data_IF_694188592578
#
_entry.id   IF_694188592578
#
_cell.length_a   1.000
_cell.length_b   1.000
_cell.length_c   1.000
_cell.angle_alpha   90.00
_cell.angle_beta   90.00
_cell.angle_gamma   90.00
#
_symmetry.space_group_name_H-M   'P 1'
#
loop_
_entity.id
_entity.type
_entity.pdbx_description
1 polymer ?
#
# COMPACT_ATOMS: atom_id res chain seq x y z
N UNK A 1 20.72 10.04 2.41
CA UNK A 1 20.13 8.35 2.65
C UNK A 1 18.98 8.36 3.84
N UNK A 2 19.51 8.75 4.70
CA UNK A 2 18.96 8.99 6.29
C UNK A 2 17.73 9.48 6.26
N UNK A 3 17.88 10.82 5.17
CA UNK A 3 16.19 11.67 4.91
C UNK A 3 15.30 10.78 4.38
N UNK A 4 15.57 10.09 3.32
CA UNK A 4 15.02 8.95 2.33
C UNK A 4 14.21 7.91 4.09
N UNK A 5 15.29 7.16 4.27
CA UNK A 5 14.78 6.39 5.39
C UNK A 5 13.78 6.66 6.17
N UNK A 6 14.09 7.74 6.89
CA UNK A 6 12.71 8.61 7.85
C UNK A 6 11.74 8.68 6.96
N UNK A 7 11.48 9.63 6.05
CA UNK A 7 10.58 9.82 5.35
C UNK A 7 9.94 8.67 5.07
N UNK A 8 9.93 7.82 4.27
CA UNK A 8 9.61 6.12 4.12
C UNK A 8 9.06 5.29 5.31
N UNK A 9 9.62 6.02 6.84
CA UNK A 9 9.74 5.04 7.66
C UNK A 9 8.20 5.62 8.35
N UNK A 10 8.17 7.09 7.97
CA UNK A 10 7.36 7.97 8.71
C UNK A 10 5.85 7.81 7.88
N UNK A 11 5.83 8.27 6.71
CA UNK A 11 4.91 7.56 5.44
C UNK A 11 3.95 6.52 5.94
N UNK A 12 4.81 5.39 6.10
CA UNK A 12 4.09 4.17 6.32
C UNK A 12 3.89 3.96 7.48
N UNK A 13 4.42 4.83 8.44
CA UNK A 13 3.64 4.22 9.63
C UNK A 13 2.41 4.82 9.77
N UNK A 14 2.20 6.57 9.01
CA UNK A 14 0.96 7.36 8.92
C UNK A 14 0.37 6.29 8.16
N UNK A 15 0.24 5.92 7.08
CA UNK A 15 -0.68 4.56 5.95
C UNK A 15 -1.00 3.99 7.21
N UNK A 16 -0.20 2.69 7.67
CA UNK A 16 -0.69 1.79 8.44
C UNK A 16 -2.06 2.33 9.38
N UNK A 17 -1.60 3.63 10.11
CA UNK A 17 -1.97 3.60 10.97
C UNK A 17 -3.68 4.32 11.49
N UNK A 18 -3.55 5.01 10.63
CA UNK A 18 -4.51 5.73 9.69
C UNK A 18 -5.36 5.49 8.72
N UNK A 19 -4.82 4.59 8.07
CA UNK A 19 -5.53 3.66 7.08
C UNK A 19 -6.76 2.49 7.89
N UNK A 20 -5.31 1.60 8.73
CA UNK A 20 -6.52 0.57 9.25
C UNK A 20 -6.69 0.83 10.48
N UNK A 21 -6.88 2.03 11.18
CA UNK A 21 -6.98 2.87 12.22
C UNK A 21 -8.52 3.18 11.82
N UNK A 22 -8.81 3.40 10.61
CA UNK A 22 -10.38 4.07 10.06
C UNK A 22 -11.20 2.91 10.14
N UNK A 23 -10.79 1.71 9.81
CA UNK A 23 -11.57 0.00 10.15
C UNK A 23 -11.53 -0.14 11.30
N UNK A 24 -10.51 0.05 12.27
CA UNK A 24 -10.23 -1.07 13.51
C UNK A 24 -10.93 0.17 14.80
N UNK A 25 -10.63 1.55 14.41
CA UNK A 25 -11.45 2.77 15.50
C UNK A 25 -12.52 3.10 15.10
N UNK A 26 -12.47 3.80 13.66
CA UNK A 26 -13.78 4.11 12.97
C UNK A 26 -14.70 2.84 12.98
N UNK A 27 -13.99 1.81 12.10
CA UNK A 27 -15.99 0.83 12.43
C UNK A 27 -16.25 1.06 10.75
N UNK A 28 -16.88 -0.43 10.37
CA UNK A 28 -17.69 -0.57 9.29
C UNK A 28 -18.88 0.38 9.72
N UNK A 29 -19.26 0.58 11.11
CA UNK A 29 -21.07 0.85 11.34
C UNK A 29 -21.00 2.05 11.24
N UNK A 30 -19.77 2.90 11.24
CA UNK A 30 -19.21 4.56 11.75
C UNK A 30 -19.04 5.17 10.46
N UNK A 31 -17.68 4.88 10.19
CA UNK A 31 -17.20 5.31 8.75
C UNK A 31 -17.53 4.48 7.49
N UNK A 32 -18.18 3.09 7.59
CA UNK A 32 -18.57 2.51 6.35
C UNK A 32 -17.37 2.09 5.17
N UNK A 33 -17.11 1.29 4.72
CA UNK A 33 -16.32 1.21 3.55
C UNK A 33 -15.79 2.03 2.93
N UNK A 34 -16.88 3.47 2.35
CA UNK A 34 -16.42 4.14 1.93
C UNK A 34 -15.33 5.25 2.52
N UNK A 35 -15.38 5.55 3.91
CA UNK A 35 -14.73 6.54 4.69
C UNK A 35 -14.10 5.74 4.67
N UNK A 36 -13.45 4.61 4.92
CA UNK A 36 -12.37 3.74 5.21
C UNK A 36 -11.23 3.55 4.00
N UNK A 37 -12.21 3.42 2.92
CA UNK A 37 -10.87 3.74 1.83
C UNK A 37 -10.96 4.74 1.31
N UNK A 38 -11.23 6.06 1.65
CA UNK A 38 -11.11 7.71 1.81
C UNK A 38 -9.92 7.62 2.21
N UNK A 39 -10.03 7.55 3.45
CA UNK A 39 -8.96 7.34 5.04
C UNK A 39 -7.16 6.60 4.01
N UNK A 40 -7.27 5.65 3.72
CA UNK A 40 -6.09 4.86 3.07
C UNK A 40 -5.59 5.81 1.53
N UNK A 41 -6.61 6.28 1.21
CA UNK A 41 -6.04 7.28 -0.23
C UNK A 41 -6.00 8.60 0.22
N UNK A 42 -6.33 9.44 1.45
CA UNK A 42 -5.91 10.77 1.82
C UNK A 42 -4.20 10.70 2.72
N UNK A 43 -4.34 9.58 3.39
CA UNK A 43 -3.04 9.29 4.23
C UNK A 43 -2.37 9.38 2.73
N UNK A 44 -1.99 8.72 1.53
CA UNK A 44 -1.45 8.71 0.80
C UNK A 44 -1.26 10.39 0.16
N UNK A 45 -2.49 11.33 0.07
CA UNK A 45 -2.27 12.39 -0.23
C UNK A 45 -1.45 13.03 0.59
N UNK A 46 -1.74 13.30 1.52
CA UNK A 46 -1.12 13.66 2.94
C UNK A 46 0.17 13.76 2.62
N UNK A 47 0.69 12.49 3.19
CA UNK A 47 2.26 11.51 3.21
C UNK A 47 2.94 12.35 1.33
N UNK A 48 2.16 12.31 0.05
CA UNK A 48 3.04 12.69 -0.89
C UNK A 48 3.31 13.90 -0.87
N UNK A 49 2.12 14.97 -0.64
CA UNK A 49 2.83 16.61 -0.02
C UNK A 49 3.92 16.51 0.76
N UNK A 50 3.89 15.84 2.19
CA UNK A 50 4.25 16.29 2.79
C UNK A 50 6.13 15.61 3.00
N UNK A 51 6.35 14.61 2.36
CA UNK A 51 7.13 13.65 2.40
C UNK A 51 7.87 13.30 0.93
N UNK A 52 6.84 13.58 0.22
CA UNK A 52 7.47 13.26 -1.77
C UNK A 52 8.71 13.78 -1.98
N UNK A 53 8.85 14.99 -1.73
CA UNK A 53 10.00 15.55 -2.34
C UNK A 53 11.52 15.18 -1.07
N UNK A 54 11.45 14.55 -0.47
CA UNK A 54 12.53 14.13 0.48
C UNK A 54 12.48 12.40 -0.32
N UNK A 55 11.54 11.64 -0.47
CA UNK A 55 11.44 10.21 -1.06
C UNK A 55 11.19 9.81 -2.52
N UNK A 56 9.77 10.69 -2.46
CA UNK A 56 9.08 10.44 -3.93
C UNK A 56 7.91 9.75 -2.88
N UNK A 57 7.69 9.21 -1.65
CA UNK A 57 6.76 9.08 -0.75
C UNK A 57 6.06 7.34 -1.57
N UNK A 58 6.90 6.89 -1.64
CA UNK A 58 6.77 5.38 -1.94
C UNK A 58 5.75 4.44 -0.98
N UNK A 59 5.98 4.55 0.48
CA UNK A 59 5.23 4.39 1.42
C UNK A 59 5.24 2.71 1.27
N UNK A 60 5.54 2.23 0.17
CA UNK A 60 4.95 0.55 -0.23
C UNK A 60 6.29 0.28 -1.14
N UNK A 61 6.33 -1.54 -0.32
CA UNK A 61 7.35 -2.13 -0.80
C UNK A 61 7.31 -2.97 -2.83
N UNK A 62 5.90 -3.06 -3.01
CA UNK A 62 5.33 -3.37 -4.55
C UNK A 62 5.93 -1.84 -5.00
N UNK A 63 5.17 -0.49 -4.17
CA UNK A 63 5.87 0.74 -5.26
C UNK A 63 7.09 0.92 -5.53
N UNK A 64 8.27 0.35 -4.37
CA UNK A 64 9.74 0.55 -4.99
C UNK A 64 9.92 -0.46 -5.42
N UNK A 65 9.71 -1.85 -5.82
CA UNK A 65 9.84 -3.04 -6.39
C UNK A 65 9.58 -2.09 -8.95
N UNK A 66 8.12 -1.53 -8.93
CA UNK A 66 8.15 -1.53 -9.58
C UNK A 66 8.70 0.11 -10.32
N UNK A 67 8.90 0.98 -9.65
CA UNK A 67 10.08 1.71 -9.83
C UNK A 67 11.52 1.34 -10.17
N UNK A 68 11.85 0.39 -9.62
CA UNK A 68 13.16 -0.23 -10.06
C UNK A 68 13.01 -1.11 -11.27
N UNK A 69 12.25 -1.65 -11.44
CA UNK A 69 11.72 -2.64 -12.72
C UNK A 69 11.43 -1.24 -13.67
N UNK A 70 10.71 -0.22 -13.84
CA UNK A 70 10.76 0.96 -14.69
C UNK A 70 11.94 1.83 -14.58
N UNK A 71 13.14 1.28 -14.19
CA UNK A 71 14.26 1.77 -14.08
C UNK A 71 14.53 3.21 -13.53
N UNK A 72 13.80 3.69 -13.02
CA UNK A 72 12.96 5.05 -12.03
C UNK A 72 13.85 5.05 -10.69
N UNK A 73 14.64 3.82 -10.18
CA UNK A 73 15.09 3.42 -8.74
C UNK A 73 16.38 2.47 -8.82
N UNK A 74 17.20 2.86 -8.00
CA UNK A 74 18.58 1.94 -7.82
C UNK A 74 18.38 0.80 -6.86
N UNK A 75 18.86 -0.65 -7.29
CA UNK A 75 18.26 -1.11 -5.95
C UNK A 75 18.78 -1.28 -4.95
N UNK A 76 19.88 -0.55 -4.60
CA UNK A 76 20.21 0.53 -2.82
C UNK A 76 18.89 0.85 -2.28
N UNK A 77 18.62 1.93 -3.22
CA UNK A 77 17.73 2.78 -2.57
C UNK A 77 16.32 1.78 -2.35
N UNK A 78 16.20 1.22 -3.12
CA UNK A 78 15.00 0.07 -3.51
C UNK A 78 14.65 -0.94 -1.60
N UNK A 79 15.56 -1.45 -1.49
CA UNK A 79 16.27 -2.26 -0.18
C UNK A 79 16.32 -1.16 1.15
N UNK A 80 16.63 -0.32 0.73
CA UNK A 80 16.68 0.52 2.31
C UNK A 80 15.11 1.28 2.46
N UNK A 81 14.48 1.32 1.32
CA UNK A 81 13.29 2.05 1.57
C UNK A 81 12.23 0.61 2.03
N UNK A 82 12.65 -0.69 1.21
CA UNK A 82 11.67 -1.90 2.26
C UNK A 82 11.71 -1.49 3.77
N UNK A 83 13.38 -1.76 3.85
CA UNK A 83 13.59 -1.73 5.59
C UNK A 83 12.84 -1.09 6.50
N UNK A 84 12.80 0.26 5.57
CA UNK A 84 11.86 1.63 6.59
C UNK A 84 10.66 1.18 6.05
N UNK A 85 10.11 1.37 5.38
CA UNK A 85 8.41 0.81 5.08
C UNK A 85 8.22 -0.19 5.91
N UNK A 86 8.59 -1.55 6.36
CA UNK A 86 8.56 -2.74 7.23
C UNK A 86 8.48 -2.16 8.43
N UNK A 87 9.69 -1.43 8.69
CA UNK A 87 9.50 -0.64 10.26
C UNK A 87 8.81 0.12 10.18
N UNK A 88 8.23 1.05 9.52
CA UNK A 88 7.12 1.83 9.59
C UNK A 88 5.86 1.21 9.62
N UNK A 89 5.60 0.39 8.92
CA UNK A 89 4.48 -0.29 9.44
C UNK A 89 4.39 -1.11 10.57
N UNK A 90 5.16 -1.71 10.92
CA UNK A 90 5.42 -2.43 11.98
C UNK A 90 4.98 -1.48 13.77
N UNK A 91 5.45 -0.21 13.38
CA UNK A 91 5.22 0.75 14.43
C UNK A 91 4.15 1.26 14.59
N UNK A 92 3.48 1.71 13.20
CA UNK A 92 2.08 2.26 13.18
C UNK A 92 1.03 1.28 13.10
N UNK A 93 1.30 0.03 12.91
CA UNK A 93 0.26 -1.32 13.29
C UNK A 93 0.73 -1.81 15.05
N UNK A 94 1.52 -1.33 15.68
CA UNK A 94 1.90 -1.09 17.15
C UNK A 94 0.81 0.03 17.80
N UNK A 95 1.37 0.87 17.35
CA UNK A 95 0.51 2.02 17.90
C UNK A 95 -1.03 2.37 18.10
N UNK A 96 -1.78 1.42 16.53
CA UNK A 96 -2.64 0.96 16.65
C UNK A 96 -3.56 0.55 17.62
N UNK A 97 -2.59 -1.13 17.69
CA UNK A 97 -2.76 -2.57 19.27
C UNK A 97 -3.16 -1.19 20.54
N UNK A 98 -2.31 -0.25 20.65
CA UNK A 98 -1.95 0.45 22.16
C UNK A 98 -3.45 1.29 21.94
N UNK A 99 -4.03 1.88 21.22
CA UNK A 99 -5.04 2.63 20.86
C UNK A 99 -6.36 1.67 20.54
N UNK A 100 -6.35 0.65 20.16
CA UNK A 100 -7.42 0.00 20.04
C UNK A 100 -8.24 -0.78 21.04
N UNK A 101 -9.47 -0.66 21.30
CA UNK A 101 -10.27 -1.25 22.49
C UNK A 101 -10.31 -2.87 22.72
N UNK A 102 -10.12 -3.54 21.67
CA UNK A 102 -9.39 -5.03 20.97
C UNK A 102 -8.11 -5.31 21.16
N UNK A 103 -7.09 -4.22 21.74
CA UNK A 103 -5.87 -4.56 21.57
C UNK A 103 -5.15 -5.13 20.56
N UNK A 104 -4.56 -6.42 19.97
CA UNK A 104 -3.49 -6.70 19.14
C UNK A 104 -4.58 -7.57 18.24
N UNK A 105 -6.19 -8.06 18.72
CA UNK A 105 -6.94 -8.96 18.01
C UNK A 105 -7.10 -9.07 16.74
N UNK A 106 -7.57 -7.38 16.40
CA UNK A 106 -7.64 -6.88 14.62
C UNK A 106 -6.79 -6.25 14.81
N UNK A 107 -6.07 -5.66 13.82
CA UNK A 107 -5.79 -4.35 13.17
C UNK A 107 -5.90 -3.90 12.16
N UNK A 108 -7.12 -4.36 11.00
CA UNK A 108 -6.76 -4.50 10.08
C UNK A 108 -6.09 -5.06 8.99
N UNK A 109 -5.44 -6.36 9.51
CA UNK A 109 -4.76 -6.92 8.58
C UNK A 109 -5.47 -7.56 7.63
N UNK A 110 -5.12 -8.01 6.47
CA UNK A 110 -5.80 -8.41 4.96
C UNK A 110 -5.57 -10.53 5.39
N UNK A 111 -6.22 -10.94 4.43
CA UNK A 111 -7.21 -12.30 4.43
C UNK A 111 -7.74 -12.92 3.19
N UNK A 112 -7.44 -13.80 3.27
CA UNK A 112 -8.64 -14.98 2.68
C UNK A 112 -9.55 -16.31 3.02
N UNK A 113 -10.22 -16.77 2.46
CA UNK A 113 -11.08 -17.52 2.72
C UNK A 113 -11.32 -16.70 4.41
N UNK A 114 -11.58 -17.20 4.90
CA UNK A 114 -12.28 -16.63 6.84
C UNK A 114 -11.77 -15.78 7.17
N UNK A 115 -10.36 -15.11 6.14
CA UNK A 115 -9.56 -14.02 6.91
C UNK A 115 -10.16 -12.81 5.93
N UNK A 116 -10.85 -13.24 4.54
CA UNK A 116 -11.40 -12.06 4.07
C UNK A 116 -13.34 -11.84 4.22
N UNK A 117 -12.74 -10.37 4.40
CA UNK A 117 -14.29 -9.92 4.94
C UNK A 117 -15.65 -10.04 4.02
N UNK A 118 -15.24 -10.15 2.93
CA UNK A 118 -16.32 -10.94 2.19
C UNK A 118 -16.16 -11.90 1.71
N UNK A 119 -15.40 -13.36 2.77
CA UNK A 119 -15.27 -14.83 2.33
C UNK A 119 -14.75 -15.10 1.02
N UNK A 120 -14.01 -14.26 -0.04
CA UNK A 120 -13.29 -14.52 -0.79
C UNK A 120 -12.09 -15.60 -0.61
N UNK A 121 -12.00 -16.80 -1.52
CA UNK A 121 -10.98 -17.64 -1.49
C UNK A 121 -9.37 -16.89 -1.90
N UNK A 122 -8.51 -17.65 -1.97
CA UNK A 122 -7.42 -17.84 -2.21
C UNK A 122 -7.07 -17.09 -3.99
N UNK A 123 -7.95 -17.74 -5.02
CA UNK A 123 -7.39 -17.52 -6.19
C UNK A 123 -8.06 -16.02 -6.35
N UNK A 124 -8.79 -15.54 -5.63
CA UNK A 124 -10.02 -14.06 -5.83
C UNK A 124 -8.71 -13.12 -5.45
N UNK A 125 -8.04 -13.58 -4.17
CA UNK A 125 -7.20 -12.89 -3.55
C UNK A 125 -6.03 -12.61 -4.36
N UNK A 126 -5.35 -13.46 -5.27
CA UNK A 126 -3.90 -13.05 -5.86
C UNK A 126 -4.38 -12.70 -7.28
N UNK A 127 -5.58 -12.71 -7.77
CA UNK A 127 -6.13 -12.17 -9.34
C UNK A 127 -6.23 -10.59 -8.56
N UNK A 128 -7.04 -10.46 -7.74
CA UNK A 128 -7.10 -9.07 -7.25
C UNK A 128 -6.36 -8.17 -6.89
N UNK A 129 -5.22 -8.45 -5.73
CA UNK A 129 -4.30 -8.21 -5.60
C UNK A 129 -2.85 -7.91 -6.74
N UNK A 130 -3.06 -8.45 -7.23
CA UNK A 130 -2.10 -8.88 -8.73
C UNK A 130 -2.80 -7.44 -9.76
N UNK A 131 -3.69 -7.60 -9.87
CA UNK A 131 -4.59 -6.26 -11.24
C UNK A 131 -4.39 -5.38 -10.31
N UNK A 132 -4.63 -4.89 -8.90
CA UNK A 132 -5.01 -4.17 -8.30
C UNK A 132 -3.56 -3.13 -8.29
N UNK A 133 -2.72 -3.61 -8.08
CA UNK A 133 -1.29 -3.37 -8.02
C UNK A 133 -0.70 -3.13 -9.22
N UNK A 134 -0.62 -3.67 -10.32
CA UNK A 134 -0.97 -3.29 -11.63
C UNK A 134 -0.98 -1.81 -12.02
N UNK A 135 -2.51 -1.79 -12.04
CA UNK A 135 -3.19 -0.47 -12.00
C UNK A 135 -2.54 0.93 -11.51
N UNK A 136 -2.62 0.09 -10.08
CA UNK A 136 -1.98 1.07 -8.91
C UNK A 136 -0.29 1.85 -9.30
N UNK A 137 0.28 0.85 -9.93
CA UNK A 137 1.48 1.85 -10.40
C UNK A 137 1.73 1.99 -11.88
N UNK A 138 0.52 1.71 -12.80
CA UNK A 138 0.43 2.60 -13.96
C UNK A 138 0.18 4.05 -13.72
N UNK A 139 -1.06 4.23 -12.68
CA UNK A 139 -1.43 5.45 -11.90
C UNK A 139 -0.09 6.40 -11.57
N UNK A 140 0.91 5.71 -10.68
CA UNK A 140 1.69 6.34 -9.92
C UNK A 140 2.60 6.60 -11.27
N UNK A 141 3.57 6.00 -11.98
CA UNK A 141 4.12 5.47 -12.88
C UNK A 141 4.02 6.86 -14.04
N UNK A 142 2.45 6.87 -14.02
CA UNK A 142 2.29 7.54 -15.17
C UNK A 142 2.37 9.05 -14.83
N UNK A 143 1.68 9.55 -13.51
CA UNK A 143 1.36 10.81 -13.22
C UNK A 143 2.84 11.37 -12.76
N UNK A 144 3.86 10.68 -12.24
CA UNK A 144 4.94 10.78 -12.02
C UNK A 144 6.31 10.73 -12.73
N UNK A 145 5.95 10.32 -14.58
CA UNK A 145 7.03 10.62 -15.77
C UNK A 145 7.34 11.64 -15.59
N UNK A 146 7.78 12.20 -17.06
CA UNK A 146 8.43 13.64 -17.39
C UNK A 146 7.54 14.27 -18.15
N UNK A 147 6.47 14.06 -18.53
CA UNK A 147 5.54 14.16 -19.43
C UNK A 147 4.28 14.10 -18.52
N UNK A 148 4.22 13.90 -16.86
CA UNK A 148 3.12 13.76 -16.58
C UNK A 148 3.12 14.94 -15.28
N UNK A 149 1.42 15.03 -14.98
CA UNK A 149 1.30 16.02 -13.94
C UNK A 149 1.74 15.53 -12.23
N UNK A 150 3.09 16.28 -12.66
CA UNK A 150 3.73 15.88 -11.35
C UNK A 150 3.24 16.39 -9.69
N UNK A 151 2.66 17.61 -10.52
CA UNK A 151 1.80 18.68 -9.35
C UNK A 151 0.82 18.09 -8.41
N UNK A 152 -0.33 17.36 -9.96
CA UNK A 152 -1.62 16.39 -9.26
C UNK A 152 -0.91 14.99 -8.83
N UNK A 153 0.10 14.77 -8.55
CA UNK A 153 0.58 13.65 -8.36
C UNK A 153 0.09 12.34 -7.23
N UNK A 154 0.34 13.53 -5.96
CA UNK A 154 -0.60 13.14 -4.81
C UNK A 154 -2.00 12.73 -4.56
N UNK A 155 -2.49 13.77 -5.29
CA UNK A 155 -4.04 13.44 -5.62
C UNK A 155 -4.60 12.03 -6.72
N UNK A 156 -3.83 12.44 -7.57
CA UNK A 156 -4.12 10.94 -8.49
C UNK A 156 -4.55 9.91 -7.62
N UNK A 157 -2.63 9.70 -7.08
CA UNK A 157 -2.19 8.73 -6.33
C UNK A 157 -3.28 7.96 -5.62
N UNK A 158 -3.76 8.98 -4.65
CA UNK A 158 -4.20 8.87 -3.52
C UNK A 158 -6.24 8.50 -3.75
N UNK A 159 -6.42 9.42 -5.26
CA UNK A 159 -7.68 8.58 -5.52
C UNK A 159 -7.40 7.37 -5.77
N UNK A 160 -6.64 6.61 -6.78
CA UNK A 160 -6.54 6.01 -7.08
C UNK A 160 -6.21 4.91 -6.12
N UNK A 161 -5.56 4.73 -4.76
CA UNK A 161 -5.67 4.09 -3.95
C UNK A 161 -7.23 3.65 -3.21
N UNK A 162 -8.24 5.11 -2.96
CA UNK A 162 -9.32 4.93 -2.59
C UNK A 162 -9.96 4.26 -3.28
N UNK A 163 -10.10 4.42 -4.74
CA UNK A 163 -11.04 3.19 -5.55
C UNK A 163 -10.91 1.82 -5.21
N UNK A 164 -9.52 1.63 -5.48
CA UNK A 164 -9.18 0.14 -5.34
C UNK A 164 -9.43 -0.22 -4.10
N UNK A 165 -9.77 0.59 -2.99
CA UNK A 165 -9.97 -0.37 -1.44
C UNK A 165 -11.56 -0.47 -1.72
N UNK A 166 -12.29 1.18 -2.24
CA UNK A 166 -13.60 0.98 -2.33
C UNK A 166 -14.35 -0.51 -3.08
N UNK A 167 -13.58 -0.94 -3.86
CA UNK A 167 -13.63 -2.01 -5.01
C UNK A 167 -13.38 -3.47 -4.09
N UNK A 168 -12.34 -3.42 -3.63
CA UNK A 168 -11.75 -4.52 -2.90
C UNK A 168 -11.72 -4.43 -1.47
N UNK A 169 -11.77 -4.05 -0.66
CA UNK A 169 -12.13 -3.84 0.69
C UNK A 169 -12.47 -5.40 1.18
N UNK A 170 -13.76 -5.80 0.34
CA UNK A 170 -14.46 -7.55 0.83
C UNK A 170 -14.27 -8.61 0.82
N UNK A 171 -12.84 -8.32 -0.74
CA UNK A 171 -11.99 -9.16 -1.77
C UNK A 171 -10.81 -9.37 -0.50
N UNK A 172 -10.09 -8.84 0.08
CA UNK A 172 -8.71 -8.92 1.05
C UNK A 172 -8.90 -7.68 1.89
N UNK A 173 -9.47 -7.65 2.28
CA UNK A 173 -9.15 -6.05 2.82
C UNK A 173 -8.44 -4.98 2.34
N UNK A 174 -7.87 -5.46 1.03
CA UNK A 174 -7.06 -4.70 0.28
C UNK A 174 -5.78 -4.13 1.12
N UNK A 175 -5.04 -4.83 0.22
CA UNK A 175 -2.84 -4.90 0.43
C UNK A 175 -2.70 -3.68 -0.98
N UNK A 176 -2.18 -4.39 -1.90
CA UNK A 176 -1.30 -3.82 -2.78
C UNK A 176 -0.04 -3.10 -2.36
N UNK A 177 0.34 -3.56 -0.87
CA UNK A 177 0.84 -2.93 -0.39
C UNK A 177 1.70 -4.02 0.40
N UNK A 178 3.14 -5.03 0.19
CA UNK A 178 3.70 -5.66 1.23
C UNK A 178 3.79 -5.52 2.55
N UNK A 179 4.13 -4.13 3.17
CA UNK A 179 4.37 -3.51 4.22
C UNK A 179 3.11 -3.15 5.41
N UNK A 180 1.82 -2.95 4.59
CA UNK A 180 0.94 -2.42 5.48
C UNK A 180 0.22 -3.64 5.45
N UNK A 181 0.66 -4.86 4.60
CA UNK A 181 -0.22 -6.37 5.21
C UNK A 181 0.68 -6.80 6.00
N UNK A 182 2.18 -7.22 6.07
CA UNK A 182 2.95 -7.37 7.28
C UNK A 182 2.72 -6.56 8.25
N UNK A 183 2.81 -5.65 8.57
CA UNK A 183 2.77 -4.85 9.77
C UNK A 183 1.74 -5.24 11.10
N UNK A 184 0.75 -5.18 10.31
CA UNK A 184 -0.50 -5.93 11.04
C UNK A 184 -0.58 -7.25 11.44
N UNK A 185 -0.71 -7.91 10.45
CA UNK A 185 0.02 -9.54 10.41
C UNK A 185 0.34 -10.19 11.47
N UNK A 186 1.57 -9.61 11.57
CA UNK A 186 2.84 -9.86 12.43
C UNK A 186 2.51 -9.87 13.97
N UNK A 187 2.01 -8.73 14.28
CA UNK A 187 1.44 -8.32 15.42
C UNK A 187 -0.27 -9.09 16.41
N UNK A 188 -0.81 -9.65 15.63
CA UNK A 188 -2.32 -10.07 14.82
C UNK A 188 -1.66 -12.23 15.30
N UNK A 189 -0.76 -12.25 14.59
CA UNK A 189 0.16 -13.66 14.60
C UNK A 189 -1.07 -14.45 13.53
N UNK A 190 -1.09 -16.00 14.07
CA UNK A 190 -2.42 -16.82 13.62
C UNK A 190 -2.16 -16.67 11.96
N UNK A 191 -3.91 -16.99 11.68
CA UNK A 191 -4.12 -16.57 10.07
C UNK A 191 -3.86 -15.38 9.60
N UNK A 192 -3.48 -14.45 9.93
CA UNK A 192 -3.22 -13.43 9.46
C UNK A 192 -1.62 -13.51 8.91
N UNK A 193 -1.14 -14.39 9.67
CA UNK A 193 0.54 -14.06 9.47
C UNK A 193 0.89 -15.31 8.69
N UNK A 194 -0.13 -16.50 8.95
CA UNK A 194 0.32 -17.19 7.97
C UNK A 194 -0.71 -17.40 6.50
N UNK A 195 -0.99 -16.20 6.24
CA UNK A 195 -2.01 -16.01 5.12
C UNK A 195 -1.21 -14.80 4.15
N UNK A 196 0.04 -14.05 5.10
CA UNK A 196 0.89 -12.92 4.43
C UNK A 196 1.29 -13.18 3.45
N UNK A 197 1.83 -14.19 2.96
CA UNK A 197 2.47 -14.70 1.89
C UNK A 197 1.77 -14.29 0.46
N UNK A 198 0.52 -14.06 0.04
CA UNK A 198 -0.04 -13.55 -0.86
C UNK A 198 0.22 -12.31 -0.97
N UNK A 199 0.26 -11.64 0.07
CA UNK A 199 0.21 -10.16 -0.07
C UNK A 199 1.63 -9.53 -0.25
N UNK A 200 2.97 -10.30 -0.43
CA UNK A 200 3.96 -10.23 -0.79
C UNK A 200 4.09 -10.63 -2.45
N UNK A 201 3.39 -12.16 -2.98
CA UNK A 201 3.91 -12.98 -4.31
C UNK A 201 2.85 -12.07 -5.19
N UNK A 202 1.22 -11.51 -4.95
CA UNK A 202 0.74 -11.01 -5.54
C UNK A 202 0.37 -9.51 -6.39
N UNK A 203 1.16 -8.60 -4.90
CA UNK A 203 1.74 -7.52 -5.20
C UNK A 203 2.90 -7.24 -6.06
N UNK A 204 3.83 -7.92 -5.88
CA UNK A 204 5.09 -7.91 -6.38
C UNK A 204 5.12 -8.10 -7.40
N UNK A 205 4.25 -9.28 -8.02
CA UNK A 205 4.09 -9.86 -9.94
C UNK A 205 3.26 -8.45 -10.19
N UNK A 206 2.04 -7.80 -9.70
CA UNK A 206 1.58 -6.54 -10.06
C UNK A 206 2.61 -5.58 -10.45
N UNK A 207 3.25 -5.13 -9.52
CA UNK A 207 4.62 -4.41 -9.41
C UNK A 207 5.54 -4.45 -10.68
N UNK A 208 5.48 -5.88 -10.87
CA UNK A 208 6.71 -6.04 -11.90
C UNK A 208 5.93 -5.76 -13.32
N UNK A 209 4.65 -6.34 -13.39
CA UNK A 209 4.23 -5.92 -14.77
C UNK A 209 3.50 -4.11 -15.08
N UNK A 210 3.42 -3.82 -13.77
CA UNK A 210 3.65 -1.67 -14.06
C UNK A 210 4.73 -1.50 -14.37
N UNK A 211 5.62 -2.14 -14.07
CA UNK A 211 7.04 -1.23 -13.69
C UNK A 211 7.41 -1.84 -15.12
N UNK A 212 7.35 -3.47 -15.64
CA UNK A 212 7.58 -3.72 -17.18
C UNK A 212 6.91 -2.72 -18.37
N UNK A 213 5.57 -2.25 -18.62
CA UNK A 213 4.64 -1.54 -19.65
C UNK A 213 5.34 0.22 -19.43
N UNK A 214 6.23 0.29 -18.47
CA UNK A 214 7.00 1.79 -18.55
C UNK A 214 8.48 1.32 -19.10
N UNK A 215 9.31 0.69 -18.52
CA UNK A 215 10.37 0.17 -19.02
C UNK A 215 10.36 -0.11 -20.45
N UNK A 216 9.32 -0.93 -21.14
CA UNK A 216 9.20 -0.74 -22.15
C UNK A 216 8.44 -0.02 -23.07
N UNK A 217 8.66 1.34 -22.67
CA UNK A 217 7.88 2.58 -23.17
C UNK A 217 6.55 2.41 -23.68
N UNK A 218 5.59 1.11 -23.05
CA UNK A 218 4.22 1.11 -23.86
C UNK A 218 3.13 2.25 -23.56
N UNK A 219 3.26 2.76 -22.60
CA UNK A 219 2.62 3.46 -21.34
C UNK A 219 3.08 4.87 -21.26
N UNK A 220 4.18 5.19 -22.09
CA UNK A 220 4.55 6.56 -22.30
C UNK A 220 4.57 7.24 -23.20
N UNK A 221 3.85 8.18 -23.58
CA UNK A 221 3.98 9.92 -24.10
C UNK A 221 5.40 9.37 -25.11
N UNK A 222 4.60 9.78 -26.84
CA UNK A 222 5.83 9.80 -27.59
C UNK A 222 6.13 10.93 -27.49
N UNK A 223 8.02 10.98 -28.18
CA UNK A 223 8.89 11.74 -27.68
C UNK A 223 8.69 13.23 -27.66
#
# INVERSE_FOLDING_TARGET
MVKKFAAELVGTLVLVLFGCGAAVLGGFDHVGQLGIALAFGFAIVAMAYGIGPVSGCHVNPAVSLGAFVAGRMSAKDMVVYWIAQFIGAIIGAAILGMIAKTGFASLGQNGFDAGSPGGYGLHAALVFEMVATAIFLIAILGVTGAKGHGAFAGVAIGITLAVIHIVGIQVTGVSVNPARSFGPALLVGGQALSQVWVFFVAPAIGAVIGGLLFRAKLLEPDA
#
